data_IF_174200368942
#
_entry.id   IF_174200368942
#
_cell.length_a   1.000
_cell.length_b   1.000
_cell.length_c   1.000
_cell.angle_alpha   90.00
_cell.angle_beta   90.00
_cell.angle_gamma   90.00
#
_symmetry.space_group_name_H-M   'P 1'
#
loop_
_entity.id
_entity.type
_entity.pdbx_description
1 polymer ?
#
# COMPACT_ATOMS: atom_id res chain seq x y z
N UNK A 1 -18.71 -31.70 -79.33
CA UNK A 1 -19.37 -31.37 -77.87
C UNK A 1 -18.12 -32.05 -76.87
N UNK A 2 -17.60 -32.50 -77.28
CA UNK A 2 -16.50 -32.66 -75.49
C UNK A 2 -15.59 -31.47 -75.69
N UNK A 3 -15.26 -30.54 -76.52
CA UNK A 3 -14.69 -29.48 -75.74
C UNK A 3 -15.31 -28.27 -75.26
N UNK A 4 -16.05 -28.11 -74.94
CA UNK A 4 -17.51 -27.23 -74.22
C UNK A 4 -17.25 -26.77 -72.92
N UNK A 5 -17.27 -28.29 -72.37
CA UNK A 5 -17.68 -28.76 -71.26
C UNK A 5 -15.85 -28.58 -70.68
N UNK A 6 -15.07 -28.81 -70.73
CA UNK A 6 -13.68 -28.24 -70.25
C UNK A 6 -13.37 -27.35 -70.40
N UNK A 7 -13.86 -26.18 -70.96
CA UNK A 7 -14.03 -24.66 -70.98
C UNK A 7 -14.50 -24.16 -69.85
N UNK A 8 -15.87 -24.79 -69.63
CA UNK A 8 -16.64 -24.55 -68.51
C UNK A 8 -16.19 -24.64 -67.21
N UNK A 9 -15.78 -25.79 -66.89
CA UNK A 9 -15.03 -26.00 -65.78
C UNK A 9 -13.73 -25.96 -65.42
N UNK A 10 -12.99 -24.91 -66.39
CA UNK A 10 -11.82 -24.30 -65.77
C UNK A 10 -11.94 -23.15 -65.48
N UNK A 11 -13.12 -22.63 -65.94
CA UNK A 11 -13.56 -21.14 -66.02
C UNK A 11 -14.30 -21.17 -64.09
N UNK A 12 -15.03 -22.02 -64.00
CA UNK A 12 -15.60 -22.00 -62.84
C UNK A 12 -14.55 -22.55 -61.59
N UNK A 13 -13.82 -23.07 -61.83
CA UNK A 13 -12.42 -23.14 -61.03
C UNK A 13 -11.69 -22.11 -60.73
N UNK A 14 -11.15 -21.65 -61.90
CA UNK A 14 -10.96 -19.71 -61.72
C UNK A 14 -11.61 -18.86 -60.90
N UNK A 15 -13.02 -18.93 -60.69
CA UNK A 15 -13.71 -17.86 -59.80
C UNK A 15 -14.00 -18.53 -58.81
N UNK A 16 -13.72 -19.97 -57.91
CA UNK A 16 -13.98 -20.33 -56.74
C UNK A 16 -12.55 -19.94 -56.06
N UNK A 17 -11.13 -20.10 -56.87
CA UNK A 17 -9.39 -19.67 -56.65
C UNK A 17 -9.39 -18.49 -56.49
N UNK A 18 -10.17 -17.62 -56.78
CA UNK A 18 -10.23 -15.83 -56.70
C UNK A 18 -11.32 -15.61 -55.85
N UNK A 19 -12.21 -16.48 -55.58
CA UNK A 19 -13.00 -15.85 -54.33
C UNK A 19 -12.16 -15.92 -53.17
N UNK A 20 -11.61 -17.26 -52.65
CA UNK A 20 -10.54 -17.37 -51.49
C UNK A 20 -9.45 -16.75 -51.20
N UNK A 21 -8.71 -16.52 -52.86
CA UNK A 21 -8.04 -15.31 -51.89
C UNK A 21 -7.85 -14.20 -51.67
N UNK A 22 -9.55 -13.85 -52.10
CA UNK A 22 -9.81 -12.59 -51.79
C UNK A 22 -10.34 -12.68 -50.16
N UNK A 23 -10.63 -13.66 -49.62
CA UNK A 23 -11.09 -13.21 -48.54
C UNK A 23 -10.23 -13.64 -47.29
N UNK A 24 -9.01 -13.50 -47.47
CA UNK A 24 -7.86 -13.50 -46.81
C UNK A 24 -6.97 -12.59 -46.17
N UNK A 25 -7.45 -11.49 -47.10
CA UNK A 25 -6.64 -9.71 -46.56
C UNK A 25 -7.19 -8.99 -46.54
N UNK A 26 -8.29 -9.07 -45.62
CA UNK A 26 -9.02 -8.42 -44.92
C UNK A 26 -8.99 -8.50 -43.67
N UNK A 27 -8.50 -9.41 -42.69
CA UNK A 27 -8.24 -9.81 -41.20
C UNK A 27 -6.68 -9.74 -40.86
N UNK A 28 -6.08 -8.23 -40.70
CA UNK A 28 -5.74 -8.20 -39.71
C UNK A 28 -6.17 -7.74 -38.74
N UNK A 29 -5.80 -8.60 -37.70
CA UNK A 29 -6.09 -9.02 -36.12
C UNK A 29 -5.28 -7.82 -35.58
N UNK A 30 -5.79 -6.70 -35.27
CA UNK A 30 -5.66 -5.70 -34.74
C UNK A 30 -4.96 -6.49 -33.56
N UNK A 31 -4.02 -7.24 -33.28
CA UNK A 31 -3.44 -7.58 -31.71
C UNK A 31 -3.31 -5.64 -30.82
N UNK A 32 -4.40 -5.68 -30.49
CA UNK A 32 -4.59 -4.83 -29.16
C UNK A 32 -3.40 -5.81 -27.90
N UNK A 33 -2.33 -4.69 -28.17
CA UNK A 33 -1.33 -5.45 -27.17
C UNK A 33 -2.54 -5.01 -25.80
N UNK A 34 -3.35 -6.30 -25.67
CA UNK A 34 -3.69 -6.42 -24.26
C UNK A 34 -2.64 -6.31 -22.93
N UNK A 35 -2.36 -4.84 -22.33
CA UNK A 35 -1.65 -4.76 -21.34
C UNK A 35 -2.75 -5.39 -20.54
N UNK A 36 -2.55 -6.53 -19.53
CA UNK A 36 -3.86 -6.96 -18.78
C UNK A 36 -3.54 -5.84 -17.45
N UNK A 37 -4.45 -4.69 -17.67
CA UNK A 37 -4.99 -4.35 -16.51
C UNK A 37 -5.28 -5.21 -15.32
N UNK A 38 -4.25 -4.94 -14.78
CA UNK A 38 -4.20 -5.35 -13.20
C UNK A 38 -5.27 -4.66 -12.57
N UNK A 39 -6.13 -5.69 -11.37
CA UNK A 39 -7.13 -4.91 -11.09
C UNK A 39 -6.49 -4.16 -9.96
N UNK A 40 -6.48 -2.76 -9.81
CA UNK A 40 -6.21 -1.95 -8.93
C UNK A 40 -7.41 -1.83 -7.35
N UNK A 41 -6.62 -2.58 -6.70
CA UNK A 41 -7.52 -2.81 -5.43
C UNK A 41 -6.99 -1.73 -4.12
N UNK A 42 -5.98 -0.74 -4.15
CA UNK A 42 -5.61 0.03 -3.38
C UNK A 42 -4.57 0.95 -3.54
N UNK A 43 -3.89 1.77 -2.81
CA UNK A 43 -3.23 3.05 -3.38
C UNK A 43 -1.89 2.71 -3.94
N UNK A 44 -1.19 1.85 -3.33
CA UNK A 44 0.36 1.56 -3.98
C UNK A 44 -0.10 0.56 -5.61
N UNK A 45 -1.63 -0.21 -5.71
CA UNK A 45 -1.52 -0.90 -6.79
C UNK A 45 -1.51 0.52 -8.12
N UNK A 46 -2.85 1.56 -7.63
CA UNK A 46 -2.63 2.92 -8.49
C UNK A 46 -1.19 3.44 -8.55
N UNK A 47 -0.82 3.53 -8.27
CA UNK A 47 0.59 4.31 -8.42
C UNK A 47 1.34 3.65 -8.77
N UNK A 48 1.17 2.51 -8.62
CA UNK A 48 2.02 1.19 -9.76
C UNK A 48 1.72 1.30 -11.49
N UNK A 49 0.84 1.37 -11.02
CA UNK A 49 -0.12 1.56 -12.67
C UNK A 49 -0.22 2.75 -13.41
N UNK A 50 0.64 3.61 -12.84
CA UNK A 50 0.77 5.21 -13.35
C UNK A 50 -0.30 6.22 -12.98
N UNK A 51 -1.54 5.45 -12.06
CA UNK A 51 -2.26 6.70 -11.40
C UNK A 51 -1.85 8.19 -11.26
N UNK A 52 -2.45 8.84 -11.70
CA UNK A 52 -2.71 10.35 -10.85
C UNK A 52 -2.68 10.69 -8.95
N UNK A 53 -1.40 11.13 -8.85
CA UNK A 53 -1.13 11.51 -6.93
C UNK A 53 -1.46 13.28 -6.75
N UNK A 54 -2.55 13.36 -5.92
CA UNK A 54 -2.53 14.31 -5.57
C UNK A 54 -1.98 14.82 -4.29
N UNK A 55 -1.03 15.87 -4.12
CA UNK A 55 -0.49 16.15 -3.28
C UNK A 55 -1.51 16.57 -1.59
N UNK A 56 -1.94 15.55 -1.40
CA UNK A 56 -2.69 15.78 0.18
C UNK A 56 -2.49 14.98 1.19
N UNK A 57 -2.82 15.24 1.58
CA UNK A 57 -2.50 14.05 3.09
C UNK A 57 -3.37 13.60 4.04
N UNK A 58 -3.90 12.54 4.04
CA UNK A 58 -3.06 11.07 3.32
C UNK A 58 -3.40 11.19 2.01
N UNK A 59 -2.31 10.82 1.21
CA UNK A 59 -2.30 11.14 -0.31
C UNK A 59 -3.48 10.06 -1.10
N UNK A 60 -3.24 10.47 -2.08
CA UNK A 60 -4.67 10.42 -2.39
C UNK A 60 -4.22 9.81 -4.18
N UNK A 61 -4.86 8.23 -4.70
CA UNK A 61 -3.98 8.07 -6.36
C UNK A 61 -5.67 7.84 -7.12
N UNK A 62 -5.57 8.76 -7.74
CA UNK A 62 -6.67 8.61 -9.37
C UNK A 62 -6.54 7.56 -10.22
N UNK A 63 -6.99 6.49 -10.69
CA UNK A 63 -6.91 5.55 -12.08
C UNK A 63 -8.71 5.04 -12.59
N UNK A 64 -8.63 5.43 -13.43
CA UNK A 64 -9.75 5.22 -14.50
C UNK A 64 -11.50 4.99 -13.91
N UNK A 65 -11.07 6.63 -13.05
CA UNK A 65 -12.26 7.10 -12.31
C UNK A 65 -12.59 6.89 -11.00
N UNK A 66 -11.68 6.14 -10.43
CA UNK A 66 -11.45 5.70 -8.97
C UNK A 66 -10.16 6.42 -8.17
N UNK A 67 -10.72 6.14 -7.00
CA UNK A 67 -9.96 7.17 -5.99
C UNK A 67 -9.13 6.26 -5.14
N UNK A 68 -8.07 5.93 -4.76
CA UNK A 68 -7.85 5.27 -3.61
C UNK A 68 -6.93 6.26 -2.84
N UNK A 69 -6.79 6.07 -1.35
CA UNK A 69 -6.66 6.70 -0.26
C UNK A 69 -5.49 5.57 0.44
N UNK A 70 -4.56 6.92 0.43
CA UNK A 70 -2.94 5.63 1.43
C UNK A 70 -3.77 5.69 3.16
N UNK A 71 -2.52 4.39 3.14
CA UNK A 71 -3.76 4.09 4.57
C UNK A 71 -1.95 4.53 5.41
N UNK A 72 -2.35 5.40 6.16
CA UNK A 72 -1.84 5.88 7.11
C UNK A 72 -1.94 5.46 8.57
N UNK A 73 -2.39 4.77 8.85
CA UNK A 73 -3.00 4.35 10.04
C UNK A 73 -4.41 5.08 10.65
N UNK A 74 -4.45 5.34 11.85
CA UNK A 74 -5.08 6.12 12.72
C UNK A 74 -4.18 7.82 12.86
N UNK A 75 -3.17 8.77 12.33
CA UNK A 75 -2.63 9.54 12.54
C UNK A 75 -3.29 10.76 13.01
N UNK A 76 -4.07 10.87 11.90
CA UNK A 76 -5.05 11.89 11.93
C UNK A 76 -6.13 11.77 13.35
N UNK A 77 -6.53 10.58 13.47
CA UNK A 77 -7.43 10.23 14.66
C UNK A 77 -6.84 10.87 15.89
N UNK A 78 -5.43 10.43 16.13
CA UNK A 78 -4.67 10.61 17.49
C UNK A 78 -3.92 12.13 17.17
N UNK A 79 -3.90 12.67 16.10
CA UNK A 79 -3.07 13.84 16.40
C UNK A 79 -3.03 14.86 17.14
N UNK A 80 -4.09 14.68 18.26
CA UNK A 80 -4.44 15.79 19.44
C UNK A 80 -3.11 14.70 20.86
N UNK A 81 -3.11 13.58 20.40
CA UNK A 81 -2.39 12.91 21.90
C UNK A 81 -1.44 12.54 21.47
N UNK A 82 -0.78 12.05 20.52
CA UNK A 82 0.54 11.26 19.99
C UNK A 82 0.80 11.77 18.40
N UNK A 83 2.16 12.37 17.98
CA UNK A 83 2.77 12.30 16.66
C UNK A 83 3.55 11.58 16.65
N UNK A 84 4.03 11.18 15.30
CA UNK A 84 5.05 10.73 15.52
C UNK A 84 5.97 11.28 13.70
N UNK A 85 7.28 11.76 14.14
CA UNK A 85 8.27 12.30 13.00
C UNK A 85 8.72 11.15 11.91
N UNK A 86 9.00 10.51 12.52
CA UNK A 86 9.76 9.25 12.06
C UNK A 86 10.18 7.95 13.03
N UNK A 87 9.54 6.76 12.01
CA UNK A 87 9.37 6.74 10.49
C UNK A 87 7.84 7.28 9.94
N UNK A 88 8.02 8.00 9.04
CA UNK A 88 6.78 8.20 8.31
C UNK A 88 5.81 7.38 8.31
N UNK A 89 4.11 7.36 8.20
CA UNK A 89 3.49 6.05 7.26
C UNK A 89 4.19 5.81 6.04
N UNK A 90 4.63 4.28 6.00
CA UNK A 90 4.29 3.40 4.88
C UNK A 90 5.62 3.62 4.14
N UNK A 91 7.25 4.11 4.96
CA UNK A 91 8.44 3.91 5.38
C UNK A 91 9.34 2.90 5.02
N UNK A 92 9.64 2.64 4.50
CA UNK A 92 10.75 1.68 4.45
C UNK A 92 11.71 1.54 5.72
N UNK A 93 11.64 0.01 6.45
CA UNK A 93 12.13 0.57 7.60
C UNK A 93 13.09 -0.71 7.73
N UNK A 94 14.38 0.06 8.54
CA UNK A 94 15.74 -1.12 8.96
C UNK A 94 16.17 -1.28 10.53
N UNK A 95 16.40 -2.12 11.05
CA UNK A 95 17.10 -2.54 11.84
C UNK A 95 18.59 -1.92 11.92
N UNK A 96 19.04 -1.14 13.08
CA UNK A 96 18.20 -0.39 14.39
C UNK A 96 17.48 0.23 13.79
N UNK A 97 16.32 0.85 14.24
CA UNK A 97 15.16 1.94 13.88
C UNK A 97 14.99 3.01 15.00
N UNK A 98 15.31 4.07 14.56
CA UNK A 98 15.01 5.03 15.69
C UNK A 98 13.43 5.94 15.11
N UNK A 99 12.63 5.74 16.56
CA UNK A 99 11.59 6.10 16.30
C UNK A 99 11.65 7.64 16.96
N UNK A 100 10.85 8.51 16.93
CA UNK A 100 10.79 9.40 17.34
C UNK A 100 9.54 10.17 16.54
N UNK A 101 9.21 11.30 17.66
CA UNK A 101 7.63 12.23 17.70
C UNK A 101 7.33 12.60 19.20
N UNK A 102 6.49 13.41 19.33
CA UNK A 102 5.56 13.85 20.69
C UNK A 102 4.53 13.42 20.94
N UNK A 103 4.58 13.29 22.66
CA UNK A 103 2.70 12.69 22.83
C UNK A 103 2.36 13.41 24.35
N UNK A 104 1.29 13.65 24.46
CA UNK A 104 0.76 14.52 25.48
C UNK A 104 1.27 13.77 26.66
N UNK A 105 1.35 14.24 27.59
CA UNK A 105 2.05 13.74 29.31
C UNK A 105 1.38 12.86 29.58
N UNK A 106 -0.23 12.97 29.51
CA UNK A 106 -1.09 12.00 29.49
C UNK A 106 -1.09 10.12 28.91
N UNK A 107 -0.53 10.27 27.37
CA UNK A 107 0.40 8.69 27.21
C UNK A 107 1.64 8.22 28.27
N UNK A 108 2.21 8.95 28.37
CA UNK A 108 2.95 8.23 29.48
C UNK A 108 2.50 7.67 30.40
N UNK A 109 3.08 6.79 31.32
CA UNK A 109 3.49 6.52 32.79
C UNK A 109 4.80 6.13 32.81
N UNK A 110 5.72 6.61 34.49
CA UNK A 110 6.98 6.98 34.58
C UNK A 110 8.00 7.26 33.64
N UNK A 111 7.31 8.15 32.52
CA UNK A 111 8.40 9.13 31.90
C UNK A 111 8.28 7.93 30.43
N UNK A 112 7.75 6.71 30.37
CA UNK A 112 7.40 5.86 29.40
C UNK A 112 5.99 4.94 29.01
N UNK A 113 6.43 4.79 27.38
CA UNK A 113 5.28 4.15 27.08
C UNK A 113 5.38 3.06 25.73
N UNK A 114 4.91 1.99 25.94
CA UNK A 114 5.43 0.80 25.06
C UNK A 114 5.14 1.07 23.20
N UNK A 115 6.23 0.82 22.92
CA UNK A 115 6.31 0.49 21.33
C UNK A 115 6.68 -0.44 20.67
N UNK A 116 5.83 -1.21 19.89
CA UNK A 116 5.70 -2.59 19.18
C UNK A 116 5.43 -2.21 17.55
N UNK A 117 6.30 -3.25 17.42
CA UNK A 117 6.12 -3.58 15.99
C UNK A 117 6.10 -5.19 15.37
N UNK A 118 4.97 -5.31 14.98
CA UNK A 118 4.18 -6.14 13.91
C UNK A 118 4.64 -6.37 12.79
N UNK A 119 4.56 -7.55 12.33
CA UNK A 119 4.92 -7.52 10.89
C UNK A 119 3.11 -7.80 10.15
N UNK A 120 2.72 -7.95 8.95
CA UNK A 120 2.01 -8.61 8.47
C UNK A 120 0.79 -9.32 8.79
N UNK A 121 1.08 -10.41 9.15
CA UNK A 121 0.87 -11.37 10.19
C UNK A 121 0.41 -11.29 11.54
N UNK A 122 0.36 -10.32 11.59
CA UNK A 122 0.40 -9.91 13.08
C UNK A 122 1.09 -10.51 14.45
N UNK A 123 2.32 -11.04 13.97
CA UNK A 123 3.33 -11.50 14.76
C UNK A 123 4.24 -10.50 15.06
N UNK A 124 4.27 -10.39 16.58
CA UNK A 124 5.02 -9.24 17.38
C UNK A 124 6.77 -9.69 16.95
N UNK A 125 7.31 -8.73 16.41
CA UNK A 125 8.84 -9.06 16.39
C UNK A 125 9.54 -8.05 16.64
N UNK A 126 9.36 -6.85 17.89
CA UNK A 126 10.10 -6.17 18.62
C UNK A 126 8.71 -5.98 19.34
N UNK A 127 9.38 -5.17 20.88
CA UNK A 127 9.00 -4.68 21.83
C UNK A 127 10.14 -3.51 22.59
N UNK A 128 9.93 -2.42 22.86
CA UNK A 128 10.84 -1.94 23.79
C UNK A 128 10.04 0.02 24.33
N UNK A 129 9.97 0.15 25.47
CA UNK A 129 9.80 1.38 25.39
C UNK A 129 10.16 2.85 25.32
N UNK A 130 9.33 3.85 24.42
CA UNK A 130 9.73 5.07 24.23
C UNK A 130 9.99 5.32 25.38
N UNK A 131 10.67 6.50 25.55
CA UNK A 131 11.38 7.17 26.89
C UNK A 131 11.40 9.03 26.58
N UNK A 132 10.96 9.58 27.22
CA UNK A 132 11.30 10.73 27.74
C UNK A 132 12.13 11.44 28.89
N UNK A 133 13.07 12.57 28.60
CA UNK A 133 13.57 13.42 29.48
C UNK A 133 12.83 14.28 30.10
N UNK A 134 11.68 14.97 29.64
CA UNK A 134 11.11 15.91 29.70
C UNK A 134 9.80 15.80 30.83
N UNK A 135 9.44 17.26 31.14
CA UNK A 135 8.52 16.62 31.95
C UNK A 135 7.28 16.15 31.90
N UNK A 136 6.87 14.66 31.73
CA UNK A 136 5.84 14.52 31.19
C UNK A 136 4.43 14.44 32.16
N UNK A 137 4.48 14.97 33.55
CA UNK A 137 3.73 15.34 34.31
C UNK A 137 3.22 16.58 34.08
N UNK A 138 2.39 16.32 32.88
CA UNK A 138 1.70 17.37 31.88
C UNK A 138 1.22 17.49 30.99
N UNK A 139 -0.28 18.24 30.56
CA UNK A 139 -0.83 18.22 29.70
C UNK A 139 -0.15 18.38 28.10
N UNK A 140 0.71 19.10 28.16
CA UNK A 140 1.69 19.49 27.20
C UNK A 140 2.24 18.21 26.34
N UNK A 141 2.50 18.53 24.89
CA UNK A 141 3.30 17.62 24.34
C UNK A 141 4.92 17.24 24.68
N UNK A 142 5.06 16.07 25.31
CA UNK A 142 6.31 15.81 24.82
C UNK A 142 7.10 15.18 23.83
N UNK A 143 8.51 15.24 24.18
CA UNK A 143 9.40 14.51 23.00
C UNK A 143 9.85 12.93 23.47
N UNK A 144 9.31 12.38 22.50
CA UNK A 144 9.80 10.54 23.00
C UNK A 144 10.72 10.03 22.18
N UNK A 145 11.89 9.56 22.43
CA UNK A 145 12.49 8.81 21.29
C UNK A 145 13.00 7.06 21.88
N UNK A 146 12.90 6.27 20.83
CA UNK A 146 13.15 4.45 21.14
C UNK A 146 13.84 4.31 20.04
N UNK A 147 15.00 2.99 20.09
CA UNK A 147 15.59 2.38 18.76
C UNK A 147 14.60 0.99 19.21
N UNK A 148 14.67 0.52 17.81
CA UNK A 148 14.28 -0.46 17.70
C UNK A 148 15.04 -1.69 17.36
N UNK A 149 15.27 -2.85 17.47
CA UNK A 149 16.66 -3.77 17.52
C UNK A 149 15.43 -5.06 17.06
N UNK A 150 15.47 -5.29 15.24
CA UNK A 150 14.71 -6.37 15.21
C UNK A 150 15.24 -7.06 13.86
N UNK A 151 14.94 -8.40 13.78
CA UNK A 151 15.22 -9.32 12.80
C UNK A 151 14.30 -8.99 11.47
N UNK A 152 15.13 -8.84 10.22
CA UNK A 152 13.54 -8.85 9.26
C UNK A 152 13.00 -9.67 8.83
N UNK A 153 11.63 -9.27 8.81
CA UNK A 153 10.60 -10.68 8.82
C UNK A 153 10.54 -11.20 7.29
N UNK A 154 9.75 -12.11 6.81
CA UNK A 154 9.07 -12.57 5.15
C UNK A 154 8.71 -11.70 4.75
N UNK A 155 7.52 -10.96 5.64
CA UNK A 155 6.13 -10.17 5.25
C UNK A 155 7.19 -8.44 4.53
N UNK A 156 6.20 -8.22 3.47
CA UNK A 156 6.87 -7.27 3.17
C UNK A 156 6.56 -5.61 3.58
N UNK A 157 5.51 -5.82 4.71
CA UNK A 157 4.50 -4.89 5.20
C UNK A 157 4.33 -5.36 6.83
N UNK A 158 4.36 -4.24 7.06
CA UNK A 158 3.88 -4.13 8.96
C UNK A 158 3.19 -3.11 9.58
N UNK A 159 3.23 -3.20 11.07
CA UNK A 159 3.15 -1.65 11.74
C UNK A 159 3.70 -1.63 12.70
N UNK A 160 4.16 -0.30 13.05
CA UNK A 160 3.92 -0.15 14.44
C UNK A 160 2.86 -0.14 15.71
N UNK A 161 2.78 0.01 16.54
CA UNK A 161 1.91 0.45 17.10
C UNK A 161 2.33 0.71 18.64
N UNK A 162 2.17 2.01 19.12
CA UNK A 162 2.61 2.90 20.24
C UNK A 162 1.01 3.23 21.29
N UNK A 163 1.26 2.53 21.67
CA UNK A 163 0.29 2.11 23.02
C UNK A 163 0.61 3.30 24.21
N UNK A 164 -0.93 4.04 24.27
CA UNK A 164 -0.40 4.56 25.90
C UNK A 164 -0.14 3.84 26.77
N UNK A 165 0.71 4.41 27.68
CA UNK A 165 0.55 3.57 28.68
C UNK A 165 -0.37 3.05 30.09
N UNK A 166 -1.20 2.20 30.22
CA UNK A 166 -2.38 2.46 30.78
C UNK A 166 -1.88 1.33 32.52
N UNK A 167 -1.53 1.88 33.44
CA UNK A 167 -1.82 1.41 34.80
C UNK A 167 -2.81 0.87 35.25
N UNK A 168 -4.32 1.09 34.73
CA UNK A 168 -4.91 1.10 35.42
C UNK A 168 -5.38 -0.98 34.92
N UNK A 169 -5.04 -1.08 33.94
CA UNK A 169 -4.94 -2.43 32.90
C UNK A 169 -6.58 -2.56 32.93
N UNK A 170 -7.49 -1.67 32.72
CA UNK A 170 -8.75 -0.94 32.31
C UNK A 170 -8.77 -1.24 30.42
N UNK A 171 -9.23 -1.86 30.25
CA UNK A 171 -9.53 -2.03 28.55
C UNK A 171 -10.02 -1.14 27.93
N UNK A 172 -10.76 -0.17 28.32
CA UNK A 172 -11.46 0.99 27.93
C UNK A 172 -10.45 2.00 28.18
N UNK A 173 -9.50 2.34 28.83
CA UNK A 173 -8.39 3.05 28.66
C UNK A 173 -7.17 2.99 27.85
N UNK A 174 -7.33 1.47 27.01
CA UNK A 174 -5.91 1.18 26.16
C UNK A 174 -6.41 2.27 24.73
N UNK A 175 -5.58 3.02 24.72
CA UNK A 175 -5.17 3.75 23.34
C UNK A 175 -4.29 3.57 22.99
N UNK A 176 -3.92 3.70 21.43
CA UNK A 176 -2.48 3.72 20.40
C UNK A 176 -2.83 4.47 19.27
N UNK A 177 -1.76 4.99 18.86
CA UNK A 177 -1.38 4.68 17.52
C UNK A 177 -0.85 3.98 16.63
N UNK A 178 -1.32 3.35 14.97
CA UNK A 178 -0.76 2.80 14.50
C UNK A 178 -0.32 3.31 13.31
N UNK A 179 0.79 3.10 13.40
CA UNK A 179 1.28 3.32 11.75
C UNK A 179 1.87 2.64 10.94
N UNK A 180 1.72 2.12 9.80
CA UNK A 180 2.12 1.32 8.50
C UNK A 180 3.57 1.42 8.74
N UNK A 181 3.99 0.61 7.97
CA UNK A 181 5.70 0.31 7.77
C UNK A 181 5.62 -0.94 6.41
N UNK A 182 6.61 -0.90 6.06
CA UNK A 182 7.23 -1.78 5.10
C UNK A 182 8.90 -1.68 5.40
N UNK A 183 9.23 -3.21 4.98
CA UNK A 183 10.46 -3.80 5.54
C UNK A 183 11.26 -4.28 4.56
#
# INVERSE_FOLDING_TARGET
MKTNILLAALVLVALAVGSWVGYDIGFEKSKKNGATVLAVSDFDDCVGQTGTVAESYPAQCSIGGKTFTQDIGNELEKADLIKIDSPRPNAVITSPLTIKGQARGTWFFEASFPVHLYDANDKQIAVKPAMTSENWMSEDFVSYEVVLTFKKPTTKTGYLLLKNDNPSGLPENDDFLKVPVKF
#
